data_IF_350344706011
#
_entry.id   IF_350344706011
#
_cell.length_a   1.000
_cell.length_b   1.000
_cell.length_c   1.000
_cell.angle_alpha   90.00
_cell.angle_beta   90.00
_cell.angle_gamma   90.00
#
_symmetry.space_group_name_H-M   'P 1'
#
loop_
_entity.id
_entity.type
_entity.pdbx_description
1 polymer ?
#
# COMPACT_ATOMS: atom_id res chain seq x y z
N UNK A 1 40.06 -12.40 20.17
CA UNK A 1 39.70 -13.04 18.77
C UNK A 1 38.77 -14.46 18.84
N UNK A 2 37.25 -14.34 18.37
CA UNK A 2 37.04 -15.53 18.26
C UNK A 2 36.84 -16.05 17.08
N UNK A 3 37.00 -17.16 16.57
CA UNK A 3 36.62 -17.41 15.20
C UNK A 3 35.29 -17.94 14.98
N UNK A 4 34.45 -17.00 13.88
CA UNK A 4 33.41 -16.79 13.28
C UNK A 4 33.11 -18.65 12.99
N UNK A 5 32.51 -18.93 13.28
CA UNK A 5 31.67 -20.11 12.70
C UNK A 5 30.90 -20.10 11.72
N UNK A 6 31.19 -20.36 10.43
CA UNK A 6 30.72 -20.60 9.35
C UNK A 6 29.91 -21.63 9.01
N UNK A 7 28.34 -21.49 8.69
CA UNK A 7 27.17 -22.62 8.27
C UNK A 7 26.85 -22.40 6.82
N UNK A 8 26.67 -23.24 6.32
CA UNK A 8 26.09 -23.32 4.81
C UNK A 8 25.00 -24.24 4.86
N UNK A 9 23.84 -23.41 4.49
CA UNK A 9 22.79 -23.50 4.51
C UNK A 9 22.05 -23.81 3.46
N UNK A 10 20.88 -24.64 2.69
CA UNK A 10 20.50 -25.14 0.95
C UNK A 10 19.41 -24.17 1.02
N UNK A 11 19.05 -23.38 0.12
CA UNK A 11 18.19 -22.29 -0.11
C UNK A 11 17.01 -23.35 -0.58
N UNK A 12 17.01 -24.72 -1.29
CA UNK A 12 16.27 -25.53 -1.93
C UNK A 12 15.31 -26.33 -0.55
N UNK A 13 16.54 -26.84 0.05
CA UNK A 13 15.73 -27.94 0.77
C UNK A 13 15.71 -27.48 2.48
N UNK A 14 16.36 -26.38 2.59
CA UNK A 14 17.01 -26.09 4.31
C UNK A 14 17.97 -26.80 4.65
N UNK A 15 18.65 -28.16 4.30
CA UNK A 15 20.05 -29.29 4.57
C UNK A 15 20.93 -27.79 4.99
N UNK A 16 21.66 -27.85 6.39
CA UNK A 16 22.89 -27.30 6.81
C UNK A 16 23.80 -27.82 7.17
N UNK A 17 25.05 -27.56 6.65
CA UNK A 17 26.42 -28.28 6.83
C UNK A 17 27.91 -27.32 7.34
N UNK A 18 28.26 -27.68 7.92
CA UNK A 18 30.02 -26.79 8.58
C UNK A 18 30.27 -26.61 7.09
N UNK A 19 30.48 -27.46 6.23
CA UNK A 19 31.33 -27.28 5.18
C UNK A 19 30.63 -27.46 3.61
N UNK A 20 31.19 -26.84 2.55
CA UNK A 20 30.89 -26.78 0.90
C UNK A 20 31.13 -27.53 0.82
N UNK A 21 30.74 -28.76 -0.35
CA UNK A 21 31.33 -29.64 -1.57
C UNK A 21 30.70 -29.74 -2.81
N UNK A 22 30.40 -28.48 -3.32
CA UNK A 22 29.67 -28.40 -4.43
C UNK A 22 28.44 -28.84 -4.91
N UNK A 23 27.70 -29.93 -4.37
CA UNK A 23 26.78 -29.96 -4.18
C UNK A 23 25.98 -30.31 -2.68
N UNK A 24 24.33 -29.95 -2.73
CA UNK A 24 23.50 -30.09 -2.14
C UNK A 24 23.85 -31.93 -1.45
N UNK A 25 23.72 -31.94 -0.45
CA UNK A 25 23.79 -33.60 -0.01
C UNK A 25 22.18 -34.20 0.50
N UNK A 26 21.37 -33.38 0.43
CA UNK A 26 20.19 -33.81 1.23
C UNK A 26 19.29 -33.63 -0.41
N UNK A 27 19.48 -32.60 -1.33
CA UNK A 27 18.65 -32.65 -2.44
C UNK A 27 19.34 -33.01 -3.69
N UNK A 28 20.41 -32.97 -3.46
CA UNK A 28 21.40 -33.27 -4.97
C UNK A 28 21.84 -32.14 -6.14
N UNK A 29 21.01 -31.06 -5.81
CA UNK A 29 21.03 -29.59 -6.42
C UNK A 29 22.41 -28.70 -6.64
N UNK A 30 22.87 -28.52 -7.40
CA UNK A 30 24.42 -27.88 -7.11
C UNK A 30 23.50 -26.23 -7.24
N UNK A 31 24.60 -25.25 -6.60
CA UNK A 31 24.12 -23.83 -6.81
C UNK A 31 23.07 -23.40 -5.72
N UNK A 32 22.67 -24.36 -4.85
CA UNK A 32 22.09 -23.88 -3.71
C UNK A 32 22.41 -23.46 -2.32
N UNK A 33 23.63 -23.67 -1.75
CA UNK A 33 23.74 -23.38 -1.14
C UNK A 33 24.43 -22.34 -0.30
N UNK A 34 24.38 -21.42 0.26
CA UNK A 34 24.31 -20.56 0.48
C UNK A 34 25.51 -20.03 1.85
N UNK A 35 26.45 -19.44 2.63
CA UNK A 35 26.94 -19.01 3.67
C UNK A 35 26.43 -17.96 4.74
N UNK A 36 26.72 -18.52 6.01
CA UNK A 36 25.63 -18.08 6.90
C UNK A 36 27.02 -17.95 8.03
N UNK A 37 27.20 -16.74 8.77
CA UNK A 37 28.27 -16.55 9.81
C UNK A 37 27.20 -15.97 11.14
N UNK A 38 27.36 -17.07 12.14
CA UNK A 38 26.32 -17.00 13.32
C UNK A 38 27.06 -15.79 14.04
N UNK A 39 26.41 -14.51 14.27
CA UNK A 39 26.83 -13.64 15.00
C UNK A 39 26.09 -14.18 16.32
N UNK A 40 27.14 -14.00 17.44
CA UNK A 40 27.05 -14.26 19.01
C UNK A 40 26.33 -12.56 19.54
N UNK A 41 24.92 -12.95 19.91
CA UNK A 41 24.24 -11.75 20.00
C UNK A 41 23.34 -12.08 21.24
N UNK A 42 23.32 -11.54 22.36
CA UNK A 42 22.39 -11.94 24.07
C UNK A 42 21.09 -12.08 23.71
N UNK A 43 20.35 -12.96 23.98
CA UNK A 43 19.09 -13.23 24.74
C UNK A 43 18.02 -12.25 25.08
N UNK A 44 17.71 -11.56 24.51
CA UNK A 44 16.17 -11.08 24.76
C UNK A 44 15.67 -10.76 23.96
N UNK A 45 14.46 -11.51 23.74
CA UNK A 45 13.24 -11.60 22.60
C UNK A 45 12.96 -10.26 21.76
N UNK A 46 13.59 -10.10 20.59
CA UNK A 46 13.27 -9.62 19.57
C UNK A 46 13.80 -9.28 18.29
N UNK A 47 12.55 -9.35 17.04
CA UNK A 47 12.70 -8.91 16.03
C UNK A 47 13.43 -10.16 15.11
N UNK A 48 12.84 -10.74 14.21
CA UNK A 48 12.77 -11.23 13.07
C UNK A 48 12.98 -10.51 12.21
N UNK A 49 14.35 -10.12 11.21
CA UNK A 49 14.74 -9.30 10.57
C UNK A 49 13.83 -8.83 9.33
N UNK A 50 12.87 -8.70 8.86
CA UNK A 50 11.88 -8.28 8.45
C UNK A 50 11.81 -6.47 8.24
N UNK A 51 12.52 -5.96 7.38
CA UNK A 51 11.16 -4.69 7.07
C UNK A 51 11.34 -3.68 8.11
N UNK A 52 12.43 -3.07 8.26
CA UNK A 52 12.27 -1.76 9.01
C UNK A 52 12.07 -0.34 8.09
N UNK A 53 10.85 -0.67 7.81
CA UNK A 53 10.71 0.66 7.43
C UNK A 53 10.66 1.74 8.80
N UNK A 54 11.06 2.58 8.89
CA UNK A 54 11.39 4.02 10.33
C UNK A 54 10.22 4.38 10.53
N UNK A 55 9.94 2.95 11.79
CA UNK A 55 8.54 3.39 12.43
C UNK A 55 8.14 5.03 13.16
N UNK A 56 9.48 5.31 13.01
CA UNK A 56 9.07 7.22 13.36
C UNK A 56 7.93 7.45 12.28
N UNK A 57 7.78 7.31 11.29
CA UNK A 57 7.17 8.01 10.50
C UNK A 57 5.61 7.63 10.18
N UNK A 58 5.65 6.46 10.29
CA UNK A 58 3.98 5.78 10.29
C UNK A 58 3.38 5.23 12.18
N UNK A 59 3.73 5.82 12.55
CA UNK A 59 3.74 5.73 14.05
C UNK A 59 2.14 7.18 14.08
N UNK A 60 2.25 7.79 13.48
CA UNK A 60 1.42 8.69 14.05
C UNK A 60 -0.16 8.58 13.16
N UNK A 61 0.06 7.50 12.57
CA UNK A 61 -1.28 8.21 11.33
C UNK A 61 -3.02 6.58 11.88
N UNK A 62 -2.54 5.47 13.04
CA UNK A 62 -3.17 4.61 13.70
C UNK A 62 -3.61 4.75 15.19
N UNK A 63 -5.13 4.65 15.76
CA UNK A 63 -5.37 5.34 16.83
C UNK A 63 -4.69 3.89 17.70
N UNK A 64 -3.91 4.02 18.44
CA UNK A 64 -3.46 2.58 19.57
C UNK A 64 -4.62 2.77 20.51
N UNK A 65 -6.08 1.49 19.92
CA UNK A 65 -6.39 0.72 21.13
C UNK A 65 -5.78 -0.41 21.57
N UNK A 66 -5.51 -0.05 22.78
CA UNK A 66 -4.86 -1.36 23.28
C UNK A 66 -5.89 -1.96 24.13
N UNK A 67 -6.70 -2.54 23.21
CA UNK A 67 -7.69 -3.31 23.88
C UNK A 67 -7.31 -4.96 23.60
N UNK A 68 -7.28 -6.06 24.71
CA UNK A 68 -7.06 -7.74 24.60
C UNK A 68 -7.80 -8.00 22.95
N UNK A 69 -7.90 -8.25 22.70
CA UNK A 69 -7.83 -9.03 21.40
C UNK A 69 -8.32 -9.95 21.63
N UNK A 70 -9.79 -10.36 21.73
CA UNK A 70 -10.69 -11.36 21.79
C UNK A 70 -11.40 -12.06 21.00
N UNK A 71 -12.04 -13.15 20.71
CA UNK A 71 -13.00 -13.83 19.55
C UNK A 71 -14.39 -13.13 20.04
N UNK A 72 -15.43 -12.17 19.59
CA UNK A 72 -16.25 -11.75 19.40
C UNK A 72 -17.41 -12.21 18.79
N UNK A 73 -18.82 -12.57 19.36
CA UNK A 73 -19.80 -13.06 18.65
C UNK A 73 -20.04 -12.11 17.17
N UNK A 74 -20.26 -12.95 15.79
CA UNK A 74 -20.89 -12.00 15.00
C UNK A 74 -22.16 -11.09 15.31
N UNK A 75 -22.77 -11.86 16.48
CA UNK A 75 -24.37 -11.18 16.69
C UNK A 75 -23.97 -9.86 17.19
N UNK A 76 -22.83 -9.84 18.11
CA UNK A 76 -22.93 -8.82 18.89
C UNK A 76 -21.56 -7.78 17.81
N UNK A 77 -21.06 -7.97 16.66
CA UNK A 77 -20.23 -7.46 16.00
C UNK A 77 -21.08 -6.64 15.35
N UNK A 78 -22.55 -7.12 14.82
CA UNK A 78 -23.25 -6.66 13.54
C UNK A 78 -24.41 -5.33 14.43
N UNK A 79 -24.31 -5.73 15.77
CA UNK A 79 -25.52 -5.01 16.72
C UNK A 79 -24.42 -3.59 16.87
N UNK A 80 -23.32 -3.07 16.70
CA UNK A 80 -22.53 -2.25 17.32
C UNK A 80 -22.06 -1.23 15.98
N UNK A 81 -22.23 -1.59 14.64
CA UNK A 81 -22.15 -0.90 13.66
C UNK A 81 -23.32 -0.33 12.55
N UNK A 82 -22.81 0.75 12.54
CA UNK A 82 -24.00 1.90 11.17
C UNK A 82 -23.46 1.31 9.48
N UNK A 83 -23.88 -0.12 9.09
CA UNK A 83 -23.38 -0.69 8.12
C UNK A 83 -23.61 0.98 7.07
N UNK A 84 -24.68 1.68 7.48
CA UNK A 84 -25.28 2.05 6.11
C UNK A 84 -24.95 3.84 6.08
N UNK A 85 -23.67 4.41 6.81
CA UNK A 85 -22.64 5.78 6.28
C UNK A 85 -21.52 5.56 7.26
N UNK A 86 -20.88 4.13 7.22
CA UNK A 86 -19.53 4.38 7.11
C UNK A 86 -18.56 4.37 5.62
N UNK A 87 -19.81 4.39 4.61
CA UNK A 87 -18.94 4.40 3.18
C UNK A 87 -19.00 5.59 2.76
N UNK A 88 -17.91 6.09 1.99
CA UNK A 88 -18.00 7.19 0.95
C UNK A 88 -19.01 6.42 0.12
N UNK A 89 -19.54 7.63 -0.12
CA UNK A 89 -20.75 7.07 -1.16
C UNK A 89 -20.43 8.11 -2.29
N UNK A 90 -20.44 7.32 -3.77
CA UNK A 90 -20.28 7.81 -5.36
C UNK A 90 -21.49 7.92 -5.75
N UNK A 91 -21.80 9.25 -5.96
CA UNK A 91 -23.23 9.98 -6.21
C UNK A 91 -23.29 9.68 -8.40
N UNK A 92 -24.55 10.00 -8.26
CA UNK A 92 -25.01 9.86 -9.94
C UNK A 92 -24.63 8.23 -10.72
N UNK A 93 -25.01 8.32 -12.36
CA UNK A 93 -25.39 7.19 -12.89
C UNK A 93 -23.96 6.17 -12.48
N UNK A 94 -23.27 7.23 -13.13
CA UNK A 94 -21.43 6.29 -13.00
C UNK A 94 -21.31 5.62 -11.19
N UNK A 95 -21.19 6.64 -10.22
CA UNK A 95 -21.28 6.89 -8.86
C UNK A 95 -21.71 5.01 -8.25
N UNK A 96 -22.77 4.91 -9.18
CA UNK A 96 -23.78 3.98 -8.61
C UNK A 96 -23.18 2.80 -8.91
N UNK A 97 -22.91 2.82 -10.36
CA UNK A 97 -22.29 1.56 -10.98
C UNK A 97 -20.98 0.92 -10.23
N UNK A 98 -20.18 2.04 -9.96
CA UNK A 98 -18.44 1.94 -9.58
C UNK A 98 -19.30 1.68 -8.04
N UNK A 99 -20.49 1.92 -7.14
CA UNK A 99 -20.48 1.45 -5.83
C UNK A 99 -21.06 0.33 -5.75
N UNK A 100 -21.81 -0.02 -6.93
CA UNK A 100 -22.04 -1.79 -6.51
C UNK A 100 -21.02 -2.58 -6.41
N UNK A 101 -19.71 -2.92 -7.76
CA UNK A 101 -18.80 -3.13 -7.76
C UNK A 101 -18.34 -3.18 -6.33
N UNK A 102 -18.43 -1.99 -5.56
CA UNK A 102 -17.06 -1.68 -4.13
C UNK A 102 -18.06 -2.23 -3.16
N UNK A 103 -19.33 -3.02 -3.13
CA UNK A 103 -20.18 -3.66 -2.00
C UNK A 103 -20.80 -2.56 -1.62
N UNK A 104 -21.12 -1.39 -2.30
CA UNK A 104 -21.94 -0.37 -1.65
C UNK A 104 -20.87 1.09 -1.66
N UNK A 105 -19.84 1.40 -1.91
CA UNK A 105 -19.58 2.34 -2.22
C UNK A 105 -18.19 2.42 -1.30
N UNK A 106 -17.20 3.31 -1.26
CA UNK A 106 -15.57 3.26 -0.68
C UNK A 106 -15.61 3.09 0.91
N UNK A 107 -14.58 2.39 1.39
CA UNK A 107 -14.48 2.29 2.38
C UNK A 107 -12.91 3.51 3.08
N UNK A 108 -13.43 4.10 4.38
CA UNK A 108 -12.31 4.47 4.62
C UNK A 108 -11.46 4.07 5.39
N UNK A 109 -10.21 4.86 5.66
CA UNK A 109 -9.06 3.38 6.03
C UNK A 109 -8.73 2.04 5.33
N UNK A 110 -9.45 1.87 3.55
CA UNK A 110 -9.29 1.03 3.44
C UNK A 110 -7.85 1.67 1.99
N UNK A 111 -7.81 0.70 0.97
CA UNK A 111 -6.84 0.33 0.17
C UNK A 111 -7.35 -0.02 -0.64
N UNK A 112 -8.17 0.39 -1.99
CA UNK A 112 -8.58 0.04 -3.48
C UNK A 112 -7.44 -0.24 -4.42
N UNK A 113 -7.16 -1.35 -5.16
CA UNK A 113 -6.17 -1.34 -6.36
C UNK A 113 -7.53 -1.79 -7.45
N UNK A 114 -6.98 -0.91 -8.81
CA UNK A 114 -7.97 -1.31 -9.80
C UNK A 114 -6.86 -1.65 -10.79
N UNK A 115 -6.74 -2.85 -11.03
CA UNK A 115 -6.06 -3.64 -12.18
C UNK A 115 -6.81 -3.27 -13.67
N UNK A 116 -6.01 -3.77 -14.27
CA UNK A 116 -6.71 -3.80 -15.77
C UNK A 116 -5.17 -3.21 -16.98
N UNK A 117 -5.65 -3.70 -17.94
CA UNK A 117 -4.45 -3.90 -19.45
C UNK A 117 -4.23 -2.14 -19.42
N UNK A 118 -2.82 -1.87 -20.12
CA UNK A 118 -2.32 -0.35 -20.24
C UNK A 118 -3.46 0.04 -21.55
N UNK A 119 -3.87 1.39 -21.34
CA UNK A 119 -5.23 2.11 -22.37
C UNK A 119 -6.09 1.77 -22.14
N UNK A 120 -7.38 0.98 -20.99
CA UNK A 120 -8.29 0.27 -20.49
C UNK A 120 -8.94 1.52 -20.11
N UNK A 121 -8.02 2.71 -19.60
CA UNK A 121 -8.79 3.81 -18.85
C UNK A 121 -8.82 3.67 -17.73
N UNK A 122 -7.59 3.23 -16.70
CA UNK A 122 -8.09 2.96 -15.37
C UNK A 122 -7.49 4.05 -14.32
N UNK A 123 -6.89 5.47 -15.73
CA UNK A 123 -6.54 6.84 -15.39
C UNK A 123 -7.60 7.46 -14.92
N UNK A 124 -8.62 7.45 -16.08
CA UNK A 124 -9.59 7.63 -16.35
C UNK A 124 -10.78 7.53 -15.61
N UNK A 125 -10.97 6.53 -15.07
CA UNK A 125 -11.83 6.06 -13.97
C UNK A 125 -11.47 6.81 -12.51
N UNK A 126 -10.00 6.45 -12.25
CA UNK A 126 -9.61 6.97 -11.47
C UNK A 126 -9.61 8.37 -11.03
N UNK A 127 -9.69 9.52 -12.09
CA UNK A 127 -9.89 10.58 -11.88
C UNK A 127 -11.02 10.77 -12.19
N UNK A 128 -12.09 10.28 -12.85
CA UNK A 128 -13.87 10.06 -12.66
C UNK A 128 -14.30 10.07 -11.21
N UNK A 129 -13.43 9.31 -10.27
CA UNK A 129 -13.57 8.88 -8.88
C UNK A 129 -13.32 9.60 -8.04
N UNK A 130 -12.29 10.14 -8.24
CA UNK A 130 -11.86 11.41 -7.38
C UNK A 130 -12.62 12.31 -7.16
N UNK A 131 -13.04 12.70 -8.60
CA UNK A 131 -14.16 14.07 -8.68
C UNK A 131 -15.56 13.78 -7.91
N UNK A 132 -15.92 12.26 -7.63
CA UNK A 132 -17.07 12.30 -7.42
C UNK A 132 -17.03 12.09 -5.91
N UNK A 133 -15.43 11.97 -5.15
CA UNK A 133 -15.39 11.67 -3.95
C UNK A 133 -15.18 13.49 -3.50
N UNK A 134 -14.33 14.09 -4.44
CA UNK A 134 -14.15 15.47 -3.92
C UNK A 134 -16.03 16.27 -3.78
N UNK A 135 -16.56 15.78 -4.39
CA UNK A 135 -18.01 16.53 -4.70
C UNK A 135 -18.47 16.36 -3.06
N UNK A 136 -18.38 15.13 -2.58
CA UNK A 136 -18.89 14.52 -1.64
C UNK A 136 -20.41 14.25 -1.93
N UNK A 137 -21.67 13.97 -0.60
CA UNK A 137 -22.64 14.09 -0.22
C UNK A 137 -23.04 15.46 -0.71
N UNK A 138 -24.67 15.58 -0.75
CA UNK A 138 -24.86 17.28 -0.58
C UNK A 138 -25.23 17.66 0.67
N UNK A 139 -25.08 16.92 1.95
CA UNK A 139 -25.41 17.17 2.73
C UNK A 139 -23.43 17.47 3.77
N UNK A 140 -22.99 17.31 2.69
CA UNK A 140 -21.30 17.22 3.34
C UNK A 140 -20.51 17.93 3.49
N UNK A 141 -19.48 18.38 4.26
CA UNK A 141 -18.79 19.62 3.61
C UNK A 141 -17.61 18.85 3.21
N UNK A 142 -17.16 19.96 1.49
CA UNK A 142 -16.06 19.30 0.63
C UNK A 142 -15.04 19.02 1.65
N UNK A 143 -14.54 17.88 1.11
CA UNK A 143 -12.96 17.25 1.72
C UNK A 143 -12.09 16.79 0.59
N UNK A 144 -10.85 18.02 0.91
CA UNK A 144 -9.47 17.46 -0.31
C UNK A 144 -9.71 15.95 -0.59
N UNK A 145 -9.28 15.44 -1.70
CA UNK A 145 -8.92 14.96 -2.48
C UNK A 145 -7.58 14.77 -3.35
N UNK A 146 -6.47 14.16 -3.18
CA UNK A 146 -5.55 14.21 -3.82
C UNK A 146 -5.27 13.42 -4.70
N UNK A 147 -5.09 13.64 -5.91
CA UNK A 147 -4.47 12.88 -6.85
C UNK A 147 -3.07 12.91 -7.55
N UNK A 148 -1.89 12.00 -7.26
CA UNK A 148 -0.55 11.67 -7.58
C UNK A 148 -0.83 11.07 -8.69
N UNK A 149 0.42 11.35 -9.96
CA UNK A 149 0.93 11.00 -10.59
C UNK A 149 2.17 10.37 -11.10
N UNK A 150 3.19 9.79 -11.30
CA UNK A 150 4.67 9.61 -11.56
C UNK A 150 4.42 9.47 -13.02
N UNK A 151 3.46 9.22 -14.13
CA UNK A 151 3.41 9.17 -15.28
C UNK A 151 3.24 10.75 -16.01
N UNK A 152 2.64 11.10 -15.50
CA UNK A 152 1.66 12.33 -16.02
C UNK A 152 2.14 13.98 -15.42
N UNK A 153 2.41 14.79 -15.65
CA UNK A 153 2.10 15.96 -15.53
C UNK A 153 0.85 16.78 -15.22
N UNK A 154 0.78 17.99 -14.23
CA UNK A 154 -0.16 18.08 -13.55
C UNK A 154 -1.42 19.17 -15.11
N UNK A 155 -0.53 19.47 -15.98
CA UNK A 155 -1.23 20.29 -16.78
C UNK A 155 -1.77 18.93 -17.62
N UNK A 156 -1.13 17.67 -17.67
CA UNK A 156 -1.90 16.69 -18.82
C UNK A 156 -2.85 15.89 -18.34
N UNK A 157 -2.67 16.58 -16.84
CA UNK A 157 -3.94 15.41 -15.96
C UNK A 157 -5.42 16.61 -15.52
N UNK A 158 -4.73 17.59 -16.00
CA UNK A 158 -5.73 18.56 -16.29
C UNK A 158 -6.47 19.01 -17.61
N UNK A 159 -5.26 18.81 -18.54
CA UNK A 159 -6.18 18.59 -19.99
C UNK A 159 -7.19 17.72 -19.69
N UNK A 160 -6.98 16.33 -19.21
CA UNK A 160 -8.10 15.46 -18.79
C UNK A 160 -9.12 16.01 -18.22
N UNK A 161 -8.90 16.48 -17.18
CA UNK A 161 -10.30 16.86 -16.38
C UNK A 161 -10.91 17.46 -16.78
N UNK A 162 -10.37 18.61 -17.87
CA UNK A 162 -11.32 19.40 -18.54
C UNK A 162 -12.32 18.49 -19.90
N UNK A 163 -11.03 17.57 -20.35
CA UNK A 163 -12.50 16.84 -21.40
C UNK A 163 -13.22 16.06 -20.89
N UNK A 164 -12.87 15.31 -19.32
CA UNK A 164 -13.95 14.86 -18.71
C UNK A 164 -14.90 16.24 -18.01
N UNK A 165 -14.96 17.08 -18.46
CA UNK A 165 -15.83 18.19 -17.76
C UNK A 165 -15.76 18.18 -16.13
N UNK A 166 -14.67 17.82 -15.75
CA UNK A 166 -14.40 17.84 -14.28
C UNK A 166 -14.40 19.06 -13.17
N UNK A 167 -15.59 19.61 -12.62
CA UNK A 167 -15.10 20.53 -12.05
C UNK A 167 -15.18 20.90 -10.67
N UNK A 168 -14.55 20.14 -9.71
CA UNK A 168 -14.56 19.52 -8.65
C UNK A 168 -12.86 19.66 -7.60
N UNK A 169 -13.28 20.24 -6.84
CA UNK A 169 -11.64 20.45 -6.06
C UNK A 169 -10.77 19.36 -5.91
N UNK A 170 -10.18 18.61 -6.73
CA UNK A 170 -9.13 18.11 -6.53
C UNK A 170 -7.94 18.58 -6.25
N UNK A 171 -6.79 18.38 -5.69
CA UNK A 171 -5.49 18.72 -5.68
C UNK A 171 -4.83 17.64 -6.30
N UNK A 172 -3.96 17.76 -7.27
CA UNK A 172 -2.93 17.28 -8.16
C UNK A 172 -1.56 17.25 -7.69
N UNK A 173 -0.62 16.61 -7.71
CA UNK A 173 0.46 16.32 -7.37
C UNK A 173 0.96 15.41 -8.40
N UNK A 174 2.79 16.03 -8.90
CA UNK A 174 2.93 14.43 -9.82
C UNK A 174 4.31 14.46 -8.96
N UNK A 175 4.47 12.70 -8.55
CA UNK A 175 5.45 12.65 -7.54
C UNK A 175 5.81 10.96 -7.71
N UNK A 176 7.00 10.85 -7.89
CA UNK A 176 7.22 9.61 -7.77
C UNK A 176 7.85 8.43 -6.64
N UNK A 177 8.38 9.48 -5.45
CA UNK A 177 8.40 9.55 -4.23
C UNK A 177 7.53 9.52 -2.80
N UNK A 178 7.13 8.01 -2.46
CA UNK A 178 5.93 8.05 -1.67
C UNK A 178 6.17 8.62 -0.23
N UNK A 179 7.38 8.96 0.47
CA UNK A 179 8.18 9.64 1.26
C UNK A 179 7.88 11.16 1.27
N UNK A 180 8.22 11.58 -0.17
CA UNK A 180 7.25 13.25 -0.46
C UNK A 180 5.79 13.39 -0.30
N UNK A 181 5.27 12.11 -1.11
CA UNK A 181 3.81 12.23 -1.51
C UNK A 181 3.59 12.42 -0.43
N UNK A 182 3.14 11.20 0.96
CA UNK A 182 3.19 11.17 2.20
C UNK A 182 3.35 12.62 2.87
N UNK A 183 4.25 13.25 3.07
CA UNK A 183 4.86 14.33 3.47
C UNK A 183 3.97 15.69 3.22
N UNK A 184 3.78 16.27 2.18
CA UNK A 184 3.19 16.75 1.38
C UNK A 184 1.54 16.73 0.97
N UNK A 185 1.24 15.48 1.71
CA UNK A 185 -0.30 15.01 1.58
C UNK A 185 -0.73 15.05 3.21
N UNK A 186 -0.15 14.78 4.01
CA UNK A 186 -0.34 15.33 5.37
C UNK A 186 -1.18 16.46 6.13
N UNK A 187 -0.49 17.22 5.32
CA UNK A 187 -1.27 18.43 5.70
C UNK A 187 -2.58 19.07 4.99
N UNK A 188 -3.08 18.73 4.53
CA UNK A 188 -4.49 18.35 3.58
C UNK A 188 -5.54 17.80 4.39
N UNK A 189 -4.93 16.61 5.14
CA UNK A 189 -5.93 15.90 5.41
C UNK A 189 -7.17 14.80 5.00
N UNK A 190 -6.50 14.61 3.82
CA UNK A 190 -7.48 14.09 2.23
C UNK A 190 -8.43 13.32 3.01
N UNK A 191 -9.80 13.51 2.57
CA UNK A 191 -10.47 11.99 2.34
C UNK A 191 -10.28 10.67 1.52
N UNK A 192 -9.25 11.41 0.32
CA UNK A 192 -8.83 10.16 -0.48
C UNK A 192 -7.67 10.72 -1.20
N UNK A 193 -6.76 9.19 -1.48
CA UNK A 193 -5.24 9.77 -1.68
C UNK A 193 -5.20 9.06 -3.45
N UNK A 194 -5.66 9.05 -4.32
CA UNK A 194 -5.20 8.36 -5.84
C UNK A 194 -3.93 8.68 -6.25
N UNK A 195 -3.49 7.37 -6.32
CA UNK A 195 -1.99 6.87 -6.62
C UNK A 195 -2.28 6.38 -8.39
N UNK A 196 -1.90 7.57 -9.06
CA UNK A 196 -1.68 7.19 -10.69
C UNK A 196 -0.19 7.00 -11.77
N UNK A 197 0.39 5.70 -11.23
CA UNK A 197 -0.18 4.42 -10.98
C UNK A 197 1.03 3.94 -9.80
N UNK A 198 1.04 2.89 -9.10
CA UNK A 198 1.74 2.51 -7.71
C UNK A 198 3.01 1.77 -8.82
N UNK A 199 3.28 1.62 -10.16
CA UNK A 199 4.32 0.99 -10.47
C UNK A 199 5.45 2.17 -10.51
N UNK A 200 5.00 3.29 -10.97
CA UNK A 200 5.91 4.48 -10.80
C UNK A 200 6.38 5.18 -9.51
N UNK A 201 5.84 4.30 -8.32
CA UNK A 201 5.99 5.11 -6.83
C UNK A 201 7.16 4.29 -6.43
N UNK A 202 8.36 4.47 -5.94
CA UNK A 202 9.34 3.89 -5.16
C UNK A 202 9.38 4.19 -3.40
N UNK A 203 9.64 4.06 -2.81
CA UNK A 203 10.59 3.53 -1.80
C UNK A 203 11.87 4.07 -1.25
N UNK A 204 12.23 5.27 -0.66
CA UNK A 204 13.89 5.07 -0.59
C UNK A 204 14.55 4.12 0.51
N UNK A 205 15.12 3.66 -0.44
CA UNK A 205 15.98 2.46 0.81
C UNK A 205 15.37 0.78 0.52
N UNK A 206 14.35 0.47 -0.71
CA UNK A 206 13.92 -0.45 -0.97
C UNK A 206 14.71 -0.98 -2.20
N UNK A 207 15.94 -1.59 -2.13
CA UNK A 207 16.21 -2.11 -3.28
C UNK A 207 15.06 -3.06 -4.43
N UNK A 208 14.23 -2.05 -5.50
CA UNK A 208 13.54 -2.74 -5.90
C UNK A 208 13.15 -2.25 -7.58
N UNK A 209 12.82 -2.39 -8.58
CA UNK A 209 11.90 -1.08 -9.23
C UNK A 209 10.84 -1.07 -9.09
N UNK A 210 10.01 0.17 -8.97
CA UNK A 210 8.68 0.66 -8.58
C UNK A 210 7.66 -0.05 -8.89
N UNK A 211 6.91 -0.44 -8.07
CA UNK A 211 5.71 -1.53 -8.32
C UNK A 211 6.40 -3.18 -8.49
N UNK A 212 7.03 -3.31 -8.27
CA UNK A 212 7.70 -4.75 -7.79
C UNK A 212 7.34 -5.48 -6.82
N UNK A 213 6.96 -6.67 -6.61
CA UNK A 213 5.90 -7.58 -5.02
C UNK A 213 7.59 -7.28 -4.59
N UNK A 214 8.46 -6.94 -4.66
CA UNK A 214 9.60 -6.75 -3.77
C UNK A 214 9.62 -5.61 -2.95
N UNK A 215 8.89 -5.17 -3.32
CA UNK A 215 8.64 -3.46 -2.68
C UNK A 215 7.60 -3.37 -1.61
#
# INVERSE_FOLDING_TARGET
MGKEKVSWVCSNCGYTAGQWWGVCRSCSVSGTMKEFHEVKGSESIGKVSGFSVMEDGLRSWLPEKSGELHPIRLSEVNRGVDHLHWRIPLSGPFGNEVSRVLGGGLVPGSLTLVGGDPGVGKSTLLLQMAALIAEGDKDGEASPVVYVSGEESVEQIGNRADRLTIGSDIYLYSSTDIEDILRKVQHLSPRALVVDSVQTVYLKGITGSPGGIIQ
#
